data_IF_227858130907
#
_entry.id   IF_227858130907
#
_cell.length_a   1.000
_cell.length_b   1.000
_cell.length_c   1.000
_cell.angle_alpha   90.00
_cell.angle_beta   90.00
_cell.angle_gamma   90.00
#
_symmetry.space_group_name_H-M   'P 1'
#
loop_
_entity.id
_entity.type
_entity.pdbx_description
1 polymer ?
#
# COMPACT_ATOMS: atom_id res chain seq x y z
N UNK A 1 6.80 2.92 -20.42
CA UNK A 1 6.05 2.43 -19.34
C UNK A 1 6.64 3.32 -18.24
N UNK A 2 5.90 3.71 -17.28
CA UNK A 2 6.27 4.75 -16.21
C UNK A 2 6.83 3.30 -14.79
N UNK A 3 8.42 3.82 -14.56
CA UNK A 3 9.28 2.99 -13.68
C UNK A 3 8.15 2.96 -12.04
N UNK A 4 7.92 2.49 -11.68
CA UNK A 4 7.40 2.59 -9.96
C UNK A 4 7.46 1.27 -8.81
N UNK A 5 7.88 1.84 -7.83
CA UNK A 5 7.58 0.86 -6.53
C UNK A 5 6.62 0.77 -5.96
N UNK A 6 6.24 -0.33 -5.21
CA UNK A 6 5.65 -0.06 -4.15
C UNK A 6 5.90 -0.95 -2.88
N UNK A 7 4.97 0.07 -1.75
CA UNK A 7 5.14 -0.44 -0.42
C UNK A 7 3.93 -0.34 -0.04
N UNK A 8 3.59 -1.74 0.24
CA UNK A 8 2.24 -2.32 1.44
C UNK A 8 2.72 -2.07 3.11
N UNK A 9 2.55 -0.82 3.36
CA UNK A 9 2.35 -0.88 5.01
C UNK A 9 1.51 -1.86 5.60
N UNK A 10 1.51 -2.14 6.49
CA UNK A 10 0.95 -3.02 7.55
C UNK A 10 1.35 -3.39 8.85
N UNK A 11 0.22 -3.20 9.62
CA UNK A 11 0.68 -3.24 11.10
C UNK A 11 -0.41 -3.95 11.89
N UNK A 12 0.31 -4.53 12.75
CA UNK A 12 -0.55 -6.11 13.45
C UNK A 12 -1.35 -5.14 14.44
N UNK A 13 -1.18 -4.42 14.90
CA UNK A 13 -2.41 -3.22 15.75
C UNK A 13 -3.49 -2.92 15.05
N UNK A 14 -4.68 -3.21 14.87
CA UNK A 14 -6.17 -3.01 14.47
C UNK A 14 -7.03 -3.27 15.67
N UNK A 15 -7.82 -2.08 15.48
CA UNK A 15 -8.94 -1.95 16.67
C UNK A 15 -10.15 -2.58 16.16
N UNK A 16 -10.52 -2.88 14.65
CA UNK A 16 -11.49 -3.32 14.56
C UNK A 16 -11.65 -4.50 13.80
N UNK A 17 -9.87 -4.88 13.22
CA UNK A 17 -10.24 -6.68 12.87
C UNK A 17 -8.42 -6.78 13.93
N UNK A 18 -8.73 -7.55 14.83
CA UNK A 18 -7.60 -7.60 15.21
C UNK A 18 -6.61 -8.98 14.84
N UNK A 19 -5.33 -8.60 14.30
CA UNK A 19 -3.78 -9.22 13.61
C UNK A 19 -4.55 -8.94 12.15
N UNK A 20 -4.84 -7.94 11.39
CA UNK A 20 -5.80 -7.90 10.17
C UNK A 20 -4.78 -8.51 9.00
N UNK A 21 -3.40 -8.04 9.00
CA UNK A 21 -2.48 -8.34 7.83
C UNK A 21 -2.18 -9.88 7.97
N UNK A 22 -2.64 -10.65 9.06
CA UNK A 22 -2.96 -12.43 9.48
C UNK A 22 -3.84 -12.97 8.67
N UNK A 23 -4.99 -12.01 9.04
CA UNK A 23 -6.56 -12.67 8.83
C UNK A 23 -6.36 -13.31 7.35
N UNK A 24 -7.11 -14.63 7.00
CA UNK A 24 -6.85 -15.75 5.97
C UNK A 24 -7.85 -15.09 4.98
N UNK A 25 -7.46 -15.19 3.99
CA UNK A 25 -8.61 -14.41 2.77
C UNK A 25 -7.70 -15.83 1.24
N UNK A 26 -9.24 -16.42 1.69
CA UNK A 26 -9.40 -17.39 0.88
C UNK A 26 -7.84 -18.98 0.89
N UNK A 27 -7.31 -18.67 2.48
CA UNK A 27 -6.27 -19.98 2.34
C UNK A 27 -5.19 -19.41 2.50
N UNK A 28 -4.98 -17.83 2.54
CA UNK A 28 -3.97 -17.07 2.33
C UNK A 28 -3.98 -16.04 3.12
N UNK A 29 -2.85 -15.57 3.81
CA UNK A 29 -2.70 -14.06 4.64
C UNK A 29 -3.02 -12.49 3.54
N UNK A 30 -4.49 -12.04 4.49
CA UNK A 30 -4.13 -10.99 3.86
C UNK A 30 -3.46 -10.12 2.92
N UNK A 31 -2.07 -9.74 4.40
CA UNK A 31 -1.26 -8.88 3.47
C UNK A 31 -0.37 -9.64 2.16
N UNK A 32 -0.41 -11.09 2.25
CA UNK A 32 -0.08 -11.74 1.10
C UNK A 32 -0.51 -11.44 -0.27
N UNK A 33 -1.81 -11.43 -0.02
CA UNK A 33 -2.76 -11.30 -1.12
C UNK A 33 -2.55 -10.42 -1.74
N UNK A 34 -2.18 -9.27 -1.13
CA UNK A 34 -2.01 -7.71 -1.06
C UNK A 34 -0.81 -7.06 -1.92
N UNK A 35 0.12 -7.95 -1.63
CA UNK A 35 1.29 -8.55 -2.09
C UNK A 35 1.61 -8.95 -3.66
N UNK A 36 0.75 -9.89 -3.59
CA UNK A 36 0.52 -10.70 -4.91
C UNK A 36 -0.18 -9.99 -6.22
N UNK A 37 -0.79 -9.05 -5.57
CA UNK A 37 -1.49 -8.04 -6.48
C UNK A 37 -0.93 -7.31 -7.17
N UNK A 38 -0.06 -6.31 -6.04
CA UNK A 38 1.01 -5.33 -6.40
C UNK A 38 2.16 -6.14 -7.07
N UNK A 39 2.84 -7.47 -6.75
CA UNK A 39 3.81 -8.35 -7.91
C UNK A 39 3.11 -8.07 -9.20
N UNK A 40 1.79 -8.74 -9.64
CA UNK A 40 1.23 -8.94 -10.45
C UNK A 40 0.85 -7.29 -11.42
N UNK A 41 0.79 -6.20 -10.65
CA UNK A 41 0.41 -5.34 -11.24
C UNK A 41 1.81 -4.51 -12.35
N UNK A 42 2.83 -4.94 -11.74
CA UNK A 42 4.30 -4.91 -12.16
C UNK A 42 5.37 -3.60 -11.72
N UNK A 43 5.06 -3.45 -10.38
CA UNK A 43 5.98 -3.08 -9.84
C UNK A 43 7.58 -3.16 -10.00
N UNK A 44 8.73 -2.79 -9.98
CA UNK A 44 9.75 -2.33 -10.51
C UNK A 44 10.11 -3.40 -8.83
N UNK A 45 9.95 -3.09 -7.56
CA UNK A 45 10.18 -3.45 -6.37
C UNK A 45 8.85 -3.22 -5.63
N UNK A 46 8.25 -4.70 -5.22
CA UNK A 46 7.30 -4.72 -4.46
C UNK A 46 7.28 -4.85 -2.78
N UNK A 47 7.74 -4.45 -1.61
CA UNK A 47 7.99 -4.07 0.02
C UNK A 47 6.99 -4.27 0.79
N UNK A 48 6.55 -5.33 1.21
CA UNK A 48 5.75 -5.07 2.46
C UNK A 48 6.46 -4.36 4.01
N UNK A 49 6.26 -2.93 4.19
CA UNK A 49 6.89 -2.69 5.44
C UNK A 49 5.87 -3.17 6.70
N UNK A 50 6.12 -3.57 7.86
CA UNK A 50 5.91 -4.20 8.87
C UNK A 50 6.27 -3.61 10.47
N UNK A 51 5.16 -3.54 11.31
CA UNK A 51 5.85 -3.18 12.46
C UNK A 51 6.49 -4.50 13.18
N UNK A 52 5.39 -6.09 12.97
CA UNK A 52 5.67 -6.78 13.59
C UNK A 52 6.43 -7.97 12.53
N UNK A 53 7.38 -8.82 13.42
CA UNK A 53 8.24 -9.93 12.79
C UNK A 53 7.16 -11.42 12.18
N UNK A 54 5.77 -11.23 12.90
CA UNK A 54 4.82 -12.19 12.23
C UNK A 54 4.62 -11.94 10.58
N UNK A 55 3.90 -10.53 10.47
CA UNK A 55 4.03 -9.77 8.95
C UNK A 55 5.02 -10.38 7.91
N UNK A 56 6.59 -10.34 8.32
CA UNK A 56 7.41 -10.14 7.78
C UNK A 56 7.67 -11.30 7.17
N UNK A 57 7.44 -12.69 8.47
CA UNK A 57 8.03 -14.21 8.45
C UNK A 57 6.59 -14.64 7.34
N UNK A 58 5.42 -14.08 7.84
CA UNK A 58 4.48 -14.67 6.41
C UNK A 58 4.38 -14.43 5.22
N UNK A 59 5.25 -13.19 4.96
CA UNK A 59 5.14 -12.52 3.54
C UNK A 59 6.52 -13.05 2.97
N UNK A 60 7.67 -13.01 3.51
CA UNK A 60 8.82 -14.26 3.32
C UNK A 60 8.87 -15.31 3.04
N UNK A 61 7.96 -16.14 3.40
CA UNK A 61 7.39 -18.00 3.32
C UNK A 61 6.68 -17.84 2.25
N UNK A 62 5.64 -16.68 1.62
CA UNK A 62 5.11 -16.94 0.44
C UNK A 62 6.32 -16.34 -0.61
N UNK A 63 7.37 -15.98 -0.26
CA UNK A 63 8.24 -15.70 -1.62
C UNK A 63 8.31 -13.90 -1.75
N UNK A 64 7.67 -13.35 -0.72
CA UNK A 64 7.61 -12.02 -1.31
C UNK A 64 8.28 -11.16 -0.08
N UNK A 65 9.01 -9.49 -0.43
CA UNK A 65 10.03 -9.15 0.00
C UNK A 65 9.10 -8.50 0.76
N UNK A 66 9.44 -8.38 2.78
CA UNK A 66 8.91 -7.45 3.71
C UNK A 66 10.01 -7.13 4.71
N UNK A 67 9.94 -5.97 5.29
CA UNK A 67 11.06 -5.50 6.06
C UNK A 67 10.66 -4.87 6.84
N UNK A 68 11.04 -4.99 8.42
CA UNK A 68 10.93 -4.63 9.65
C UNK A 68 11.01 -3.36 9.55
N UNK A 69 10.14 -2.42 10.23
CA UNK A 69 10.11 -0.66 10.30
C UNK A 69 9.46 -0.58 11.66
N UNK A 70 9.93 0.96 12.02
CA UNK A 70 9.31 1.40 13.48
C UNK A 70 7.96 1.26 13.54
N UNK A 71 7.89 0.33 14.82
CA UNK A 71 6.42 0.55 15.08
C UNK A 71 5.48 1.91 15.96
N UNK A 72 6.85 2.84 15.83
CA UNK A 72 6.11 3.80 16.12
C UNK A 72 5.77 4.75 15.42
N UNK A 73 5.56 4.28 13.61
CA UNK A 73 5.35 5.78 12.80
C UNK A 73 3.85 6.39 12.89
N UNK A 74 3.23 7.53 13.11
CA UNK A 74 1.77 7.75 12.84
C UNK A 74 1.10 7.61 11.90
N UNK A 75 1.97 7.55 10.32
CA UNK A 75 1.19 7.08 9.49
C UNK A 75 1.84 5.78 8.62
N UNK A 76 1.14 5.93 7.51
CA UNK A 76 1.79 4.95 6.42
C UNK A 76 2.76 5.55 5.89
N UNK A 77 2.93 6.70 5.51
CA UNK A 77 3.42 7.89 5.02
C UNK A 77 4.84 7.52 5.49
N UNK A 78 4.72 7.80 6.94
CA UNK A 78 6.21 8.09 7.33
C UNK A 78 6.93 6.86 7.73
N UNK A 79 6.13 5.46 7.59
CA UNK A 79 6.44 4.37 7.38
C UNK A 79 7.27 4.25 6.22
N UNK A 80 6.32 4.21 4.90
CA UNK A 80 7.28 4.49 3.23
C UNK A 80 8.60 5.46 3.18
N UNK A 81 9.04 6.33 4.12
CA UNK A 81 10.23 7.40 4.75
C UNK A 81 10.68 6.85 4.59
N UNK A 82 10.76 5.60 6.03
CA UNK A 82 12.21 4.97 6.32
C UNK A 82 11.91 3.80 5.13
N UNK A 83 11.02 3.09 4.59
CA UNK A 83 12.14 2.16 3.22
C UNK A 83 12.00 3.27 2.41
N UNK A 84 12.31 3.84 2.14
CA UNK A 84 12.61 4.99 1.05
C UNK A 84 14.17 5.12 1.20
N UNK A 85 14.63 5.44 2.65
CA UNK A 85 15.79 5.80 3.06
C UNK A 85 16.81 4.84 3.28
N UNK A 86 15.84 3.51 4.04
CA UNK A 86 16.73 3.06 4.65
C UNK A 86 17.10 1.72 3.22
N UNK A 87 16.80 2.18 1.96
CA UNK A 87 17.13 1.18 0.51
C UNK A 87 17.79 2.52 -0.37
N UNK A 88 18.21 3.55 0.61
CA UNK A 88 18.63 4.23 -0.38
C UNK A 88 17.95 5.01 -1.73
N UNK A 89 16.82 4.95 -2.38
CA UNK A 89 16.16 5.46 -3.31
C UNK A 89 16.08 7.32 -3.45
N UNK A 90 16.13 7.29 -4.58
CA UNK A 90 16.82 8.75 -5.19
C UNK A 90 15.78 9.43 -5.26
N UNK A 91 15.38 10.20 -5.11
CA UNK A 91 14.32 11.64 -5.08
C UNK A 91 13.37 11.58 -6.32
N UNK A 92 13.95 11.02 -7.26
CA UNK A 92 13.08 10.87 -8.62
C UNK A 92 12.19 9.55 -8.94
N UNK A 93 12.20 8.82 -7.47
CA UNK A 93 11.79 7.42 -7.71
C UNK A 93 10.39 7.95 -7.42
N UNK A 94 9.32 7.02 -8.45
CA UNK A 94 8.03 6.96 -7.40
C UNK A 94 7.82 5.82 -7.02
N UNK A 95 7.38 6.25 -5.39
CA UNK A 95 6.45 5.13 -4.92
C UNK A 95 5.37 5.06 -5.19
N UNK A 96 4.69 4.15 -4.67
CA UNK A 96 2.92 3.67 -5.42
C UNK A 96 2.80 3.41 -3.50
N UNK A 97 1.85 3.60 -2.58
CA UNK A 97 1.61 3.33 -1.39
C UNK A 97 0.28 2.63 -1.81
N UNK A 98 0.41 1.34 -1.21
CA UNK A 98 -0.61 0.30 -1.61
C UNK A 98 -1.30 0.09 -0.13
N UNK A 99 -2.18 0.10 0.43
CA UNK A 99 -3.12 -0.40 1.68
C UNK A 99 -2.79 -1.73 1.96
N UNK A 100 -2.40 -2.29 3.11
CA UNK A 100 -2.30 -3.40 3.52
C UNK A 100 -3.94 -4.51 3.14
N UNK A 101 -4.61 -3.62 3.19
CA UNK A 101 -6.30 -4.17 3.09
C UNK A 101 -6.86 -4.16 2.11
N UNK A 102 -6.14 -4.17 0.59
CA UNK A 102 -6.41 -3.82 -0.40
C UNK A 102 -6.50 -4.82 -1.34
N UNK A 103 -6.86 -6.14 -0.68
CA UNK A 103 -6.37 -7.61 -1.44
C UNK A 103 -7.25 -7.29 -3.44
N UNK A 104 -8.34 -6.31 -3.49
CA UNK A 104 -9.28 -6.72 -4.72
C UNK A 104 -8.78 -5.09 -5.26
N UNK A 105 -7.74 -4.50 -4.95
CA UNK A 105 -7.37 -3.41 -5.89
C UNK A 105 -6.68 -3.96 -7.26
N UNK A 106 -7.60 -2.98 -8.20
CA UNK A 106 -7.01 -3.43 -9.40
C UNK A 106 -5.71 -3.26 -9.88
N UNK A 107 -4.48 -4.19 -10.38
CA UNK A 107 -3.17 -3.59 -10.62
C UNK A 107 -2.74 -2.40 -11.68
N UNK A 108 -4.03 -2.44 -12.61
CA UNK A 108 -4.07 -1.03 -13.48
C UNK A 108 -4.13 0.12 -12.81
N UNK A 109 -4.90 0.61 -11.68
CA UNK A 109 -5.00 1.50 -11.00
C UNK A 109 -3.92 1.70 -10.51
N UNK A 110 -2.94 0.85 -9.80
CA UNK A 110 -1.64 1.50 -9.52
C UNK A 110 -0.78 1.79 -10.50
N UNK A 111 -0.83 1.32 -11.85
CA UNK A 111 0.08 1.53 -13.18
C UNK A 111 -0.66 3.40 -13.37
N UNK A 112 -1.82 3.28 -13.50
CA UNK A 112 -2.10 4.85 -13.55
C UNK A 112 -1.92 5.94 -12.52
N UNK A 113 -1.77 5.44 -11.44
CA UNK A 113 -1.57 6.76 -10.33
C UNK A 113 -0.01 7.12 -10.83
N UNK A 114 1.05 5.36 -10.80
CA UNK A 114 2.58 5.95 -11.58
C UNK A 114 2.62 6.96 -12.85
N UNK A 115 2.07 6.77 -13.18
CA UNK A 115 1.41 7.57 -15.04
C UNK A 115 1.21 8.63 -14.43
N UNK A 116 -0.05 9.02 -13.97
CA UNK A 116 -0.71 10.35 -13.36
C UNK A 116 0.49 11.44 -12.57
N UNK A 117 1.12 10.67 -12.18
CA UNK A 117 2.02 11.71 -11.24
C UNK A 117 3.40 11.50 -11.89
N UNK A 118 3.92 10.80 -13.05
CA UNK A 118 4.80 11.28 -14.37
C UNK A 118 4.47 11.96 -14.93
N UNK A 119 3.16 12.07 -15.38
CA UNK A 119 3.38 13.31 -16.47
C UNK A 119 2.72 14.50 -15.99
N UNK A 120 3.07 15.01 -14.25
CA UNK A 120 2.83 16.12 -13.57
C UNK A 120 4.05 16.43 -12.86
N UNK A 121 4.74 17.16 -13.32
CA UNK A 121 5.51 17.22 -12.68
C UNK A 121 5.89 18.01 -12.31
N UNK A 122 4.64 19.04 -11.24
CA UNK A 122 4.79 20.30 -10.66
C UNK A 122 4.18 19.23 -9.43
N UNK A 123 3.65 17.92 -9.82
CA UNK A 123 3.06 17.79 -8.48
C UNK A 123 3.61 16.63 -7.90
N UNK A 124 4.01 16.66 -6.59
CA UNK A 124 3.89 15.66 -5.16
C UNK A 124 3.93 14.78 -5.21
N UNK A 125 2.11 13.82 -5.82
CA UNK A 125 1.48 13.23 -4.89
C UNK A 125 0.52 13.06 -5.83
N UNK A 126 0.05 11.94 -6.63
CA UNK A 126 -1.06 11.61 -7.38
C UNK A 126 -2.17 10.62 -6.54
N UNK A 127 -3.55 10.71 -6.68
CA UNK A 127 -4.09 9.62 -5.87
C UNK A 127 -5.48 9.73 -6.84
N UNK A 128 -6.38 8.96 -6.49
CA UNK A 128 -7.48 8.33 -7.26
C UNK A 128 -8.71 8.53 -6.21
N UNK A 129 -9.62 9.30 -6.88
CA UNK A 129 -11.31 8.47 -6.10
C UNK A 129 -12.12 8.33 -7.03
N UNK A 130 -13.03 8.05 -6.16
CA UNK A 130 -14.75 7.45 -7.37
C UNK A 130 -15.64 8.21 -6.91
N UNK A 131 -16.91 8.45 -7.89
CA UNK A 131 -17.71 9.06 -7.70
C UNK A 131 -18.53 8.63 -6.73
N UNK A 132 -18.78 9.40 -5.58
CA UNK A 132 -20.56 8.82 -4.69
C UNK A 132 -22.00 8.66 -5.33
N UNK A 133 -22.17 7.29 -5.69
CA UNK A 133 -23.22 7.01 -6.14
C UNK A 133 -24.51 7.48 -4.96
N UNK A 134 -24.51 6.97 -3.57
CA UNK A 134 -25.22 6.49 -2.95
C UNK A 134 -25.40 7.69 -1.78
N UNK A 135 -26.33 8.10 -1.10
CA UNK A 135 -26.47 9.08 -0.06
C UNK A 135 -25.77 8.69 0.94
N UNK A 136 -26.12 7.13 1.36
CA UNK A 136 -25.57 6.73 3.18
C UNK A 136 -23.92 6.68 2.83
N UNK A 137 -23.26 6.77 1.57
CA UNK A 137 -21.73 6.54 1.64
C UNK A 137 -21.44 7.98 2.00
N UNK A 138 -22.31 9.26 1.25
CA UNK A 138 -22.14 10.24 1.66
C UNK A 138 -22.16 10.74 3.01
N UNK A 139 -23.00 10.42 4.12
CA UNK A 139 -23.20 10.59 5.36
C UNK A 139 -21.94 9.51 6.34
N UNK A 140 -21.01 8.42 5.43
CA UNK A 140 -20.66 7.70 6.17
C UNK A 140 -19.26 8.21 6.53
N UNK A 141 -19.02 8.16 8.22
CA UNK A 141 -17.58 8.63 8.27
C UNK A 141 -16.74 7.68 8.56
N UNK A 142 -16.93 6.40 7.57
CA UNK A 142 -15.42 5.81 7.21
C UNK A 142 -15.45 5.84 5.59
N UNK A 143 -15.67 6.96 4.62
CA UNK A 143 -16.03 7.42 3.62
C UNK A 143 -14.97 8.49 3.60
N UNK A 144 -13.46 8.98 2.98
CA UNK A 144 -13.15 9.75 2.66
C UNK A 144 -13.46 10.62 1.83
N UNK A 145 -13.72 11.68 1.85
CA UNK A 145 -14.29 12.63 0.58
C UNK A 145 -13.39 13.66 -0.11
N UNK A 146 -13.42 13.45 -1.77
CA UNK A 146 -12.31 14.84 -1.57
C UNK A 146 -13.52 15.58 -2.46
N UNK A 147 -12.95 17.29 -2.88
CA UNK A 147 -13.22 18.18 -3.10
C UNK A 147 -12.52 18.26 -4.36
N UNK A 148 -13.03 18.26 -5.79
CA UNK A 148 -12.45 18.65 -6.89
C UNK A 148 -13.10 19.84 -7.36
#
# INVERSE_FOLDING_TARGET
MTTFKVVIPARIASTRLPEKPLADVAGKPLVTRVWERAYDAGGDEVIVAADDTRIVDVVTASGGRAVLTSPNHPSGTDRLAEVATSHGWRDDVIVVNLQGDEPLVPGALLRRLANALAEEPEAALATAATPITEPRELFSPSAVKVVV
#
